data_IF_497054650439
#
_entry.id   IF_497054650439
#
_cell.length_a   1.000
_cell.length_b   1.000
_cell.length_c   1.000
_cell.angle_alpha   90.00
_cell.angle_beta   90.00
_cell.angle_gamma   90.00
#
_symmetry.space_group_name_H-M   'P 1'
#
loop_
_entity.id
_entity.type
_entity.pdbx_description
1 polymer ?
#
# COMPACT_ATOMS: atom_id res chain seq x y z
N UNK A 1 30.60 2.91 8.32
CA UNK A 1 29.79 1.65 7.86
C UNK A 1 30.70 0.31 7.78
N UNK A 2 31.65 0.26 7.26
CA UNK A 2 32.68 -0.83 6.94
C UNK A 2 33.54 -0.71 8.51
N UNK A 3 33.94 0.11 8.69
CA UNK A 3 34.69 0.24 9.89
C UNK A 3 33.70 -0.39 11.26
N UNK A 4 32.52 -0.40 11.38
CA UNK A 4 31.60 -0.60 12.46
C UNK A 4 31.53 -2.27 11.88
N UNK A 5 31.56 -2.56 11.05
CA UNK A 5 31.39 -4.13 11.05
C UNK A 5 32.49 -4.80 11.64
N UNK A 6 33.83 -3.92 10.73
CA UNK A 6 35.07 -4.94 11.43
C UNK A 6 35.34 -5.08 12.93
N UNK A 7 34.73 -4.19 13.47
CA UNK A 7 35.04 -4.10 14.93
C UNK A 7 34.40 -4.85 15.94
N UNK A 8 32.70 -4.90 15.13
CA UNK A 8 32.01 -5.52 15.91
C UNK A 8 31.56 -7.09 15.69
N UNK A 9 31.79 -7.36 14.13
CA UNK A 9 31.45 -8.77 13.42
C UNK A 9 32.58 -8.98 12.44
N UNK A 10 34.10 -9.09 13.01
CA UNK A 10 34.54 -9.10 11.50
C UNK A 10 34.76 -10.61 11.08
N UNK A 11 34.12 -11.13 11.57
CA UNK A 11 33.87 -12.92 10.94
C UNK A 11 32.76 -12.56 9.77
N UNK A 12 32.02 -11.99 9.65
CA UNK A 12 30.80 -11.86 8.50
C UNK A 12 31.08 -10.75 7.42
N UNK A 13 32.46 -9.90 7.52
CA UNK A 13 32.89 -8.55 6.88
C UNK A 13 33.06 -9.09 5.02
N UNK A 14 33.28 -9.94 5.06
CA UNK A 14 33.13 -11.08 3.64
C UNK A 14 31.70 -11.07 2.68
N UNK A 15 31.06 -11.68 3.91
CA UNK A 15 29.53 -11.66 3.56
C UNK A 15 28.88 -10.26 3.03
N UNK A 16 29.01 -9.06 4.15
CA UNK A 16 28.53 -8.06 3.84
C UNK A 16 29.09 -7.33 2.44
N UNK A 17 30.38 -7.70 2.66
CA UNK A 17 30.76 -7.13 1.42
C UNK A 17 30.64 -7.54 -0.14
N UNK A 18 29.83 -8.90 -0.26
CA UNK A 18 29.36 -9.49 -1.15
C UNK A 18 28.02 -9.11 -1.07
N UNK A 19 26.82 -8.38 -0.12
CA UNK A 19 25.92 -7.55 -0.45
C UNK A 19 25.94 -6.35 -1.41
N UNK A 20 25.15 -6.60 -2.71
CA UNK A 20 25.05 -5.28 -3.68
C UNK A 20 24.79 -3.62 -2.92
N UNK A 21 23.43 -4.19 -2.27
CA UNK A 21 22.79 -3.12 -1.26
C UNK A 21 22.67 -3.61 0.23
N UNK A 22 23.68 -2.84 1.39
CA UNK A 22 23.48 -3.34 2.64
C UNK A 22 23.19 -1.83 3.16
N UNK A 23 22.57 -2.00 4.34
CA UNK A 23 22.52 -0.87 5.05
C UNK A 23 22.18 -1.31 6.69
N UNK A 24 23.19 -0.68 7.46
CA UNK A 24 23.02 -1.56 9.09
C UNK A 24 22.58 -0.12 10.02
N UNK A 25 21.41 -0.55 10.13
CA UNK A 25 20.29 0.68 10.62
C UNK A 25 20.68 0.19 11.86
N UNK A 26 21.51 1.24 12.97
CA UNK A 26 22.07 1.32 14.35
C UNK A 26 20.46 2.06 15.16
N UNK A 27 20.26 1.18 16.42
CA UNK A 27 19.42 1.80 16.44
C UNK A 27 19.77 3.11 17.82
N UNK A 28 20.10 4.18 16.96
CA UNK A 28 20.70 5.92 17.93
C UNK A 28 19.21 6.18 17.64
N UNK A 29 19.38 7.52 19.30
CA UNK A 29 18.42 8.07 19.11
C UNK A 29 17.91 8.91 18.08
N UNK A 30 18.46 8.94 16.69
CA UNK A 30 18.35 9.40 15.24
C UNK A 30 17.17 8.24 14.69
N UNK A 31 17.31 6.97 14.85
CA UNK A 31 16.36 5.99 14.73
C UNK A 31 14.99 6.44 15.20
N UNK A 32 15.10 6.39 16.41
CA UNK A 32 13.31 6.53 16.69
C UNK A 32 13.48 8.02 16.05
N UNK A 33 13.41 8.92 16.03
CA UNK A 33 13.24 10.25 15.88
C UNK A 33 12.73 9.97 14.36
N UNK A 34 13.84 9.22 13.58
CA UNK A 34 13.16 8.99 12.38
C UNK A 34 11.77 8.23 12.34
N UNK A 35 11.67 7.12 13.19
CA UNK A 35 10.61 5.34 13.32
C UNK A 35 9.02 6.79 13.66
N UNK A 36 9.48 7.53 14.34
CA UNK A 36 8.41 8.62 14.88
C UNK A 36 7.76 9.43 14.08
N UNK A 37 8.53 10.33 13.39
CA UNK A 37 8.01 10.66 12.18
C UNK A 37 7.68 10.27 10.60
N UNK A 38 8.17 8.79 10.53
CA UNK A 38 7.30 7.65 9.74
C UNK A 38 6.06 7.14 10.24
N UNK A 39 5.80 6.86 11.65
CA UNK A 39 4.44 6.59 12.04
C UNK A 39 3.74 8.17 12.11
N UNK A 40 3.77 8.89 12.10
CA UNK A 40 3.26 10.28 12.11
C UNK A 40 2.88 10.68 10.71
N UNK A 41 3.66 10.56 9.66
CA UNK A 41 3.11 10.54 8.25
C UNK A 41 2.14 9.13 7.97
N UNK A 42 2.50 7.98 8.32
CA UNK A 42 1.65 7.20 8.20
C UNK A 42 0.15 7.17 8.70
N UNK A 43 -0.01 7.86 9.85
CA UNK A 43 -1.27 8.08 10.66
C UNK A 43 -2.21 9.47 10.06
N UNK A 44 -1.32 10.48 9.40
CA UNK A 44 -2.22 11.10 9.08
C UNK A 44 -2.81 10.67 7.34
N UNK A 45 -1.38 10.24 6.83
CA UNK A 45 -2.31 9.64 5.23
C UNK A 45 -2.88 8.89 5.54
N UNK A 46 -3.45 7.80 6.17
CA UNK A 46 -4.34 7.38 6.40
C UNK A 46 -5.84 7.95 7.07
N UNK A 47 -5.58 8.96 7.70
CA UNK A 47 -6.51 9.59 8.20
C UNK A 47 -7.68 10.54 7.30
N UNK A 48 -6.35 10.98 6.50
CA UNK A 48 -6.66 11.96 5.04
C UNK A 48 -7.47 10.83 4.09
N UNK A 49 -6.75 9.66 4.11
CA UNK A 49 -7.60 8.50 3.22
C UNK A 49 -8.97 8.78 3.35
N UNK A 50 -9.24 8.37 4.83
CA UNK A 50 -10.82 7.81 5.57
C UNK A 50 -11.49 8.82 5.55
N UNK A 51 -10.85 10.10 5.35
CA UNK A 51 -11.83 11.37 5.05
C UNK A 51 -12.00 11.51 3.71
N UNK A 52 -11.34 11.31 2.42
CA UNK A 52 -11.46 11.30 1.61
C UNK A 52 -12.69 10.08 0.56
N UNK A 53 -12.21 9.27 1.73
CA UNK A 53 -13.71 8.10 1.36
C UNK A 53 -15.02 8.57 1.82
N UNK A 54 -14.82 9.12 2.71
CA UNK A 54 -16.15 9.37 3.47
C UNK A 54 -16.94 10.60 2.70
N UNK A 55 -16.28 11.56 2.29
CA UNK A 55 -16.81 12.39 1.07
C UNK A 55 -16.99 11.80 -0.19
N UNK A 56 -16.35 10.98 -0.89
CA UNK A 56 -17.44 10.42 -1.50
C UNK A 56 -18.40 9.85 -1.75
N UNK A 57 -18.71 8.84 -0.28
CA UNK A 57 -19.63 8.44 -0.26
C UNK A 57 -21.01 9.72 0.50
N UNK A 58 -19.87 10.85 0.67
CA UNK A 58 -21.91 11.71 0.78
C UNK A 58 -21.55 12.07 -0.44
N UNK A 59 -20.99 12.58 -1.27
CA UNK A 59 -21.50 13.29 -2.06
C UNK A 59 -22.20 12.15 -2.96
N UNK A 60 -22.06 10.80 -3.01
CA UNK A 60 -22.77 10.00 -3.84
C UNK A 60 -23.98 9.97 -3.61
N UNK A 61 -24.36 10.20 -1.60
CA UNK A 61 -25.58 10.27 -1.23
C UNK A 61 -26.14 11.11 -1.53
N UNK A 62 -25.99 12.45 -1.89
CA UNK A 62 -26.65 13.76 -2.25
C UNK A 62 -26.69 13.37 -3.78
N UNK A 63 -25.82 13.23 -4.98
CA UNK A 63 -26.08 13.34 -6.21
C UNK A 63 -27.32 11.50 -6.56
N UNK A 64 -27.54 10.89 -5.73
CA UNK A 64 -28.69 10.25 -5.16
C UNK A 64 -29.92 10.63 -5.72
N UNK A 65 -30.41 12.04 -5.20
CA UNK A 65 -31.44 12.56 -5.33
C UNK A 65 -31.87 13.64 -6.20
N UNK A 66 -30.79 13.49 -7.14
CA UNK A 66 -30.86 14.57 -8.09
C UNK A 66 -30.77 13.91 -9.48
N UNK A 67 -30.42 12.74 -9.74
CA UNK A 67 -30.75 12.14 -11.21
C UNK A 67 -31.33 11.00 -11.45
N UNK A 68 -31.71 11.05 -12.61
CA UNK A 68 -33.02 9.89 -12.92
C UNK A 68 -32.38 8.19 -12.72
N UNK A 69 -33.45 7.91 -13.29
CA UNK A 69 -33.36 5.40 -12.74
C UNK A 69 -32.19 5.28 -13.23
N UNK A 70 -31.93 5.37 -14.94
CA UNK A 70 -30.95 5.18 -15.97
C UNK A 70 -29.43 6.01 -15.63
N UNK A 71 -29.05 7.04 -15.24
CA UNK A 71 -28.04 7.81 -15.16
C UNK A 71 -27.61 7.03 -13.70
N UNK A 72 -28.53 6.92 -12.55
CA UNK A 72 -28.35 6.72 -11.43
C UNK A 72 -27.26 4.87 -11.44
N UNK A 73 -28.25 4.07 -12.29
CA UNK A 73 -27.92 2.57 -12.10
C UNK A 73 -26.00 2.84 -12.80
N UNK A 74 -25.71 3.93 -13.65
CA UNK A 74 -24.28 4.01 -14.26
C UNK A 74 -23.23 3.92 -12.89
N UNK A 75 -23.69 5.30 -12.28
CA UNK A 75 -23.32 5.68 -11.11
C UNK A 75 -22.74 5.15 -9.91
N UNK A 76 -23.54 4.33 -10.12
CA UNK A 76 -24.12 2.92 -8.74
C UNK A 76 -22.65 2.13 -8.97
N UNK A 77 -22.47 1.78 -9.94
CA UNK A 77 -21.74 0.80 -10.78
C UNK A 77 -20.09 1.45 -10.48
N UNK A 78 -19.98 2.69 -10.80
CA UNK A 78 -18.74 3.54 -10.88
C UNK A 78 -18.31 3.49 -9.31
N UNK A 79 -19.34 3.80 -8.47
CA UNK A 79 -19.03 3.94 -6.92
C UNK A 79 -18.54 3.11 -6.31
N UNK A 80 -19.16 1.77 -6.27
CA UNK A 80 -18.97 0.31 -6.65
C UNK A 80 -17.38 -0.08 -6.61
N UNK A 81 -17.33 0.04 -7.93
CA UNK A 81 -15.78 0.05 -8.50
C UNK A 81 -14.61 1.20 -7.67
N UNK A 82 -15.23 1.91 -7.59
CA UNK A 82 -14.03 2.82 -6.43
C UNK A 82 -14.20 2.66 -5.19
N UNK A 83 -15.66 2.36 -4.53
CA UNK A 83 -15.07 1.05 -2.94
C UNK A 83 -14.33 0.43 -2.88
N UNK A 84 -14.07 -0.48 -3.85
CA UNK A 84 -13.84 -1.67 -4.14
C UNK A 84 -11.96 -1.67 -3.63
N UNK A 85 -11.75 -0.37 -5.27
CA UNK A 85 -10.53 0.02 -5.41
C UNK A 85 -9.78 1.17 -4.71
N UNK A 86 -10.90 1.49 -3.03
CA UNK A 86 -10.60 2.25 -2.05
C UNK A 86 -10.35 1.10 -0.77
N UNK A 87 -11.22 0.20 -0.83
CA UNK A 87 -11.01 -1.12 0.11
C UNK A 87 -9.33 -1.28 -0.17
N UNK A 88 -9.35 -1.69 -1.25
CA UNK A 88 -8.15 -2.38 -1.55
C UNK A 88 -6.67 -1.52 -1.72
N UNK A 89 -7.03 0.00 -1.56
CA UNK A 89 -5.20 0.46 -1.32
C UNK A 89 -5.53 0.53 0.32
N UNK A 90 -6.92 0.78 0.79
CA UNK A 90 -6.23 0.32 2.46
C UNK A 90 -5.67 -0.65 3.01
N UNK A 91 -6.16 -1.92 2.02
CA UNK A 91 -5.56 -3.30 2.25
C UNK A 91 -4.13 -3.52 2.27
N UNK A 92 -3.43 -2.34 0.91
CA UNK A 92 -2.31 -2.07 0.31
C UNK A 92 -1.22 -1.07 1.27
N UNK A 93 -2.33 -0.27 2.53
CA UNK A 93 -1.52 0.66 3.44
C UNK A 93 -0.90 -0.42 4.76
N UNK A 94 -1.29 -1.64 4.90
CA UNK A 94 -1.21 -2.53 5.96
C UNK A 94 -0.07 -2.85 5.80
N UNK A 95 0.58 -3.78 5.06
CA UNK A 95 2.36 -4.11 4.78
C UNK A 95 3.41 -3.17 4.76
N UNK A 96 2.91 -1.55 4.71
CA UNK A 96 3.64 -0.85 5.11
C UNK A 96 3.53 -0.67 6.32
N UNK A 97 2.38 -0.53 6.86
CA UNK A 97 2.61 -0.51 8.50
C UNK A 97 3.31 -1.51 9.26
N UNK A 98 3.02 -2.82 8.42
CA UNK A 98 3.89 -3.85 9.27
C UNK A 98 5.25 -3.93 9.19
N UNK A 99 5.53 -3.36 7.79
CA UNK A 99 6.84 -3.41 7.69
C UNK A 99 7.50 -2.28 8.81
N UNK A 100 7.16 -1.11 8.85
CA UNK A 100 7.52 -0.36 10.44
C UNK A 100 7.26 -0.83 11.81
N UNK A 101 6.66 -2.17 11.94
CA UNK A 101 6.27 -2.54 13.22
C UNK A 101 7.46 -3.62 13.08
N UNK A 102 7.95 -4.07 12.42
CA UNK A 102 8.64 -5.19 12.16
C UNK A 102 9.85 -4.70 12.75
N UNK A 103 10.39 -3.31 11.56
CA UNK A 103 11.63 -2.69 11.96
C UNK A 103 11.65 -2.22 13.86
N UNK A 104 10.35 -2.14 14.42
CA UNK A 104 10.65 -1.23 15.90
C UNK A 104 10.89 -2.53 16.91
N UNK A 105 10.46 -3.72 16.67
CA UNK A 105 9.78 -4.92 17.31
C UNK A 105 11.15 -5.97 16.82
N UNK A 106 11.81 -5.48 16.19
CA UNK A 106 12.82 -6.83 15.97
C UNK A 106 12.97 -8.21 15.28
N UNK A 107 11.55 -8.40 14.73
CA UNK A 107 11.25 -9.43 14.45
C UNK A 107 12.76 -10.30 13.99
N UNK A 108 12.16 -11.88 14.14
CA UNK A 108 13.13 -12.56 13.79
C UNK A 108 12.83 -13.19 12.77
N UNK A 109 11.99 -13.36 12.03
CA UNK A 109 11.52 -13.37 10.19
C UNK A 109 11.30 -12.13 9.46
N UNK A 110 11.99 -10.81 10.34
CA UNK A 110 11.49 -9.67 10.03
C UNK A 110 12.10 -9.36 8.31
N UNK A 111 13.19 -10.23 7.46
CA UNK A 111 13.58 -10.36 6.16
C UNK A 111 12.32 -10.89 5.33
N UNK A 112 12.27 -12.55 5.73
CA UNK A 112 11.04 -13.04 5.08
C UNK A 112 9.65 -12.46 4.71
N UNK A 113 9.54 -11.46 6.13
CA UNK A 113 8.09 -11.32 6.16
C UNK A 113 7.85 -9.56 5.44
N UNK A 114 9.07 -9.10 5.60
CA UNK A 114 9.47 -7.84 4.47
C UNK A 114 9.29 -8.00 3.33
N UNK A 115 9.84 -9.10 2.98
CA UNK A 115 9.73 -9.92 1.25
C UNK A 115 8.39 -9.58 0.88
N UNK A 116 7.94 -10.61 1.95
CA UNK A 116 6.28 -10.84 1.77
C UNK A 116 5.08 -9.94 1.58
N UNK A 117 5.37 -8.72 2.23
CA UNK A 117 4.49 -7.55 2.32
C UNK A 117 5.16 -6.72 1.39
N UNK A 118 6.68 -6.58 0.53
CA UNK A 118 6.63 -5.68 -0.58
C UNK A 118 6.56 -6.26 -1.36
N UNK A 119 6.02 -7.87 -1.78
CA UNK A 119 5.88 -8.60 -2.43
C UNK A 119 3.91 -7.96 -2.63
N UNK A 120 3.60 -8.30 -1.30
CA UNK A 120 1.97 -7.71 -1.23
C UNK A 120 1.37 -6.32 -2.34
N UNK A 121 2.69 -5.17 -1.62
CA UNK A 121 2.37 -3.78 -1.75
C UNK A 121 2.30 -3.91 -3.34
N UNK A 122 3.31 -4.57 -4.20
CA UNK A 122 3.85 -4.62 -5.38
C UNK A 122 2.52 -4.98 -6.48
N UNK A 123 1.78 -6.18 -5.75
CA UNK A 123 0.44 -7.31 -6.50
C UNK A 123 -0.77 -6.02 -5.69
N UNK A 124 -0.66 -4.88 -5.31
CA UNK A 124 -2.02 -3.65 -5.40
C UNK A 124 -2.21 -3.00 -7.08
N UNK A 125 -1.25 -3.06 -7.67
CA UNK A 125 -2.25 -2.58 -8.91
C UNK A 125 -2.48 -3.37 -9.90
N UNK A 126 -2.01 -4.85 -9.66
CA UNK A 126 -2.68 -6.10 -10.93
C UNK A 126 -4.13 -5.77 -10.06
N UNK A 127 -4.09 -6.38 -8.50
CA UNK A 127 -5.61 -6.72 -8.35
C UNK A 127 -6.19 -5.34 -8.39
N UNK A 128 -5.71 -4.07 -8.64
CA UNK A 128 -7.12 -3.04 -8.91
C UNK A 128 -7.25 -3.12 -10.10
N UNK A 129 -6.35 -3.59 -11.81
CA UNK A 129 -7.08 -3.44 -12.71
C UNK A 129 -7.52 -4.33 -12.70
N UNK A 130 -7.88 -5.73 -12.21
CA UNK A 130 -8.63 -6.75 -12.12
C UNK A 130 -10.22 -6.73 -11.33
N UNK A 131 -10.21 -6.14 -10.55
CA UNK A 131 -11.21 -5.30 -9.76
C UNK A 131 -12.13 -4.24 -10.72
N UNK A 132 -11.63 -3.66 -11.16
CA UNK A 132 -12.01 -3.01 -12.55
C UNK A 132 -12.67 -3.84 -13.37
N UNK A 133 -11.69 -4.76 -14.22
CA UNK A 133 -12.30 -5.37 -14.82
C UNK A 133 -13.90 -6.35 -14.86
N UNK A 134 -13.58 -6.57 -13.29
CA UNK A 134 -14.42 -7.32 -12.76
C UNK A 134 -16.18 -6.32 -12.26
N UNK A 135 -15.64 -5.31 -11.38
CA UNK A 135 -16.69 -4.24 -11.18
C UNK A 135 -17.32 -2.99 -11.91
N UNK A 136 -16.66 -2.67 -12.66
CA UNK A 136 -16.83 -1.82 -13.75
C UNK A 136 -16.89 -2.12 -15.37
N UNK A 137 -18.51 -2.18 -15.30
CA UNK A 137 -19.20 -2.52 -17.21
C UNK A 137 -18.86 -1.59 -17.95
N UNK A 138 -18.59 -0.76 -17.71
CA UNK A 138 -17.82 0.80 -18.55
C UNK A 138 -16.26 0.34 -19.38
N UNK A 139 -15.31 -0.36 -18.17
CA UNK A 139 -14.42 -0.80 -18.32
C UNK A 139 -13.91 -2.11 -19.07
N UNK A 140 -14.94 -2.87 -19.12
CA UNK A 140 -15.59 -4.40 -19.41
C UNK A 140 -15.71 -3.89 -21.23
N UNK A 141 -16.44 -3.06 -21.30
CA UNK A 141 -17.05 -3.00 -22.73
C UNK A 141 -15.91 -2.22 -23.43
N UNK A 142 -14.93 -1.36 -22.80
CA UNK A 142 -13.99 -1.03 -23.49
C UNK A 142 -12.97 -1.76 -24.05
N UNK A 143 -12.30 -2.40 -22.59
CA UNK A 143 -11.07 -3.79 -22.68
C UNK A 143 -11.85 -5.07 -23.76
N UNK A 144 -13.01 -5.31 -24.19
CA UNK A 144 -14.00 -6.13 -24.90
C UNK A 144 -13.25 -5.69 -26.28
N UNK A 145 -13.56 -4.51 -26.35
CA UNK A 145 -13.40 -4.26 -27.68
C UNK A 145 -12.23 -3.93 -28.78
N UNK A 146 -11.05 -4.39 -27.90
CA UNK A 146 -9.42 -4.77 -28.16
C UNK A 146 -8.83 -5.80 -28.13
N UNK A 147 -9.67 -6.85 -27.07
CA UNK A 147 -9.37 -8.39 -27.15
C UNK A 147 -10.17 -8.97 -28.46
N UNK A 148 -9.59 -9.54 -29.21
CA UNK A 148 -10.06 -10.28 -30.44
C UNK A 148 -10.47 -11.48 -29.77
N UNK A 149 -11.75 -12.08 -30.06
CA UNK A 149 -11.74 -13.74 -29.52
C UNK A 149 -11.56 -14.57 -31.06
#
# INVERSE_FOLDING_TARGET
>A
MKSFVFQNYPEYLKDFQALPEFDIYLKNAEYFVLATICLIVLTLAFSFFILIISDIFKLMSYLKLQISSVNFKKHKEAVRSLFVQSTTCILCLSPVCLIAAMAIFEFRYSQFLGELCIAWFAAQSSVNTVALLIFFAPYREFAAQYIPV
#
